data_IF_613675092991
#
_entry.id   IF_613675092991
#
_cell.length_a   1.000
_cell.length_b   1.000
_cell.length_c   1.000
_cell.angle_alpha   90.00
_cell.angle_beta   90.00
_cell.angle_gamma   90.00
#
_symmetry.space_group_name_H-M   'P 1'
#
loop_
_entity.id
_entity.type
_entity.pdbx_description
1 polymer ?
#
# COMPACT_ATOMS: atom_id res chain seq x y z
N UNK A 1 -29.23 20.26 -26.12
CA UNK A 1 -27.99 20.80 -25.67
C UNK A 1 -27.74 19.61 -24.62
N UNK A 2 -27.14 18.52 -25.34
CA UNK A 2 -26.87 17.59 -24.40
C UNK A 2 -25.55 17.36 -24.34
N UNK A 3 -24.95 17.48 -23.37
CA UNK A 3 -23.47 17.94 -23.22
C UNK A 3 -22.93 16.12 -23.33
N UNK A 4 -22.53 16.08 -24.67
CA UNK A 4 -21.84 14.57 -25.02
C UNK A 4 -20.44 14.83 -24.46
N UNK A 5 -19.99 15.32 -23.65
CA UNK A 5 -18.02 15.73 -22.90
C UNK A 5 -18.47 14.26 -22.34
N UNK A 6 -19.58 13.75 -21.92
CA UNK A 6 -19.36 12.53 -20.56
C UNK A 6 -18.82 11.09 -21.50
N UNK A 7 -18.84 11.49 -22.49
CA UNK A 7 -18.50 9.84 -23.38
C UNK A 7 -16.93 9.27 -24.32
N UNK A 8 -16.40 10.63 -23.69
CA UNK A 8 -15.11 10.25 -23.81
C UNK A 8 -14.01 9.10 -22.96
N UNK A 9 -14.75 8.18 -22.26
CA UNK A 9 -14.18 7.98 -21.14
C UNK A 9 -13.58 6.33 -21.64
N UNK A 10 -13.40 5.74 -23.04
CA UNK A 10 -12.32 4.66 -23.47
C UNK A 10 -11.24 4.73 -23.54
N UNK A 11 -10.37 4.13 -22.94
CA UNK A 11 -8.81 4.00 -23.27
C UNK A 11 -8.19 5.07 -22.42
N UNK A 12 -6.63 4.88 -21.81
CA UNK A 12 -6.02 5.18 -20.98
C UNK A 12 -5.86 7.23 -20.82
N UNK A 13 -5.60 7.32 -19.44
CA UNK A 13 -5.55 8.91 -19.27
C UNK A 13 -5.48 9.82 -20.68
N UNK A 14 -6.53 10.69 -20.97
CA UNK A 14 -6.60 11.45 -21.73
C UNK A 14 -5.73 13.10 -22.22
N UNK A 15 -5.31 13.36 -23.05
CA UNK A 15 -4.57 14.37 -23.27
C UNK A 15 -4.19 15.63 -22.33
N UNK A 16 -5.42 15.28 -21.69
CA UNK A 16 -5.52 16.59 -20.66
C UNK A 16 -5.47 16.08 -19.12
N UNK A 17 -5.02 14.97 -19.02
CA UNK A 17 -4.12 14.60 -18.15
C UNK A 17 -2.85 14.77 -17.19
N UNK A 18 -3.39 15.33 -16.12
CA UNK A 18 -2.08 16.24 -15.39
C UNK A 18 -0.78 15.65 -15.65
N UNK A 19 0.30 16.19 -15.42
CA UNK A 19 1.90 15.82 -16.24
C UNK A 19 2.45 15.88 -14.58
N UNK A 20 3.56 15.82 -14.27
CA UNK A 20 5.04 16.33 -13.32
C UNK A 20 4.96 17.73 -13.85
N UNK A 21 5.80 18.45 -12.52
CA UNK A 21 5.27 20.27 -12.43
C UNK A 21 4.04 20.40 -11.97
N UNK A 22 2.70 19.91 -12.29
CA UNK A 22 1.44 20.58 -12.32
C UNK A 22 1.33 20.17 -10.95
N UNK A 23 0.47 21.41 -10.26
CA UNK A 23 0.07 21.68 -9.10
C UNK A 23 -1.47 20.01 -9.32
N UNK A 24 -1.82 19.79 -8.19
CA UNK A 24 -2.86 18.32 -7.98
C UNK A 24 -4.14 19.13 -7.83
N UNK A 25 -5.42 18.96 -8.68
CA UNK A 25 -6.58 19.82 -8.25
C UNK A 25 -7.00 19.83 -6.72
N UNK A 26 -8.00 21.12 -6.80
CA UNK A 26 -8.11 21.62 -5.94
C UNK A 26 -9.69 21.14 -5.67
N UNK A 27 -9.57 20.00 -4.07
CA UNK A 27 -10.64 19.83 -3.71
C UNK A 27 -10.76 19.17 -2.27
N UNK A 28 -12.58 19.36 -2.12
CA UNK A 28 -12.22 18.47 -0.58
C UNK A 28 -13.29 16.95 -0.47
N UNK A 29 -12.46 16.35 0.30
CA UNK A 29 -12.80 14.71 0.44
C UNK A 29 -13.71 14.69 1.59
N UNK A 30 -15.04 14.35 1.37
CA UNK A 30 -15.66 13.91 2.70
C UNK A 30 -15.61 12.58 3.19
N UNK A 31 -15.23 12.35 4.41
CA UNK A 31 -14.55 11.19 4.75
C UNK A 31 -15.32 10.64 6.23
N UNK A 32 -15.03 9.70 6.86
CA UNK A 32 -16.25 9.28 7.96
C UNK A 32 -15.02 9.11 9.10
N UNK A 33 -14.97 9.80 10.23
CA UNK A 33 -14.28 9.42 11.28
C UNK A 33 -15.32 7.94 12.32
N UNK A 34 -14.88 7.21 12.59
CA UNK A 34 -15.99 6.53 12.77
C UNK A 34 -17.38 6.76 12.57
N UNK A 35 -18.32 7.09 13.05
CA UNK A 35 -19.78 7.93 13.41
C UNK A 35 -20.13 9.20 12.59
N UNK A 36 -18.66 9.63 12.50
CA UNK A 36 -18.68 11.53 12.44
C UNK A 36 -18.47 11.37 11.06
N UNK A 37 -19.56 12.83 10.39
CA UNK A 37 -18.40 13.08 9.10
C UNK A 37 -17.12 14.01 9.67
N UNK A 38 -15.87 13.94 8.39
CA UNK A 38 -14.91 14.96 8.36
C UNK A 38 -14.79 15.29 7.01
N UNK A 39 -14.13 16.16 7.04
CA UNK A 39 -13.67 16.94 5.71
C UNK A 39 -11.90 17.20 5.59
N UNK A 40 -10.94 16.79 4.53
CA UNK A 40 -10.07 17.21 4.54
C UNK A 40 -9.73 17.57 3.24
N UNK A 41 -9.39 19.23 2.86
CA UNK A 41 -9.43 19.46 1.95
C UNK A 41 -7.95 19.06 1.12
N UNK A 42 -7.59 19.49 -0.56
CA UNK A 42 -6.34 18.94 -0.98
C UNK A 42 -5.12 19.86 -0.25
N UNK A 43 -5.44 21.03 0.00
CA UNK A 43 -4.07 22.12 0.69
C UNK A 43 -3.67 21.48 2.07
N UNK A 44 -5.01 20.78 2.62
CA UNK A 44 -4.51 20.39 3.78
C UNK A 44 -4.25 19.12 4.14
N UNK A 45 -3.90 18.47 2.71
CA UNK A 45 -3.10 17.23 2.81
C UNK A 45 -1.81 17.50 1.96
N UNK A 46 -1.58 18.41 0.87
CA UNK A 46 -0.34 18.33 0.13
C UNK A 46 0.36 19.76 0.93
N UNK A 47 -0.10 20.80 1.38
CA UNK A 47 0.84 21.64 1.37
C UNK A 47 1.59 21.66 2.24
N UNK A 48 3.46 22.05 2.05
CA UNK A 48 4.09 22.19 2.79
C UNK A 48 4.61 20.43 3.06
N UNK A 49 3.83 19.66 2.23
CA UNK A 49 4.02 18.27 3.02
C UNK A 49 4.64 17.46 1.95
N UNK A 50 5.10 16.12 1.64
CA UNK A 50 5.74 14.96 0.78
C UNK A 50 4.63 14.23 1.10
N UNK A 51 3.68 14.02 -0.39
CA UNK A 51 2.75 12.87 -0.23
C UNK A 51 2.67 11.51 -1.42
N UNK A 52 2.74 10.38 -0.70
CA UNK A 52 2.61 8.93 -2.06
C UNK A 52 1.31 9.42 -2.27
N UNK A 53 0.88 9.38 -3.25
CA UNK A 53 -0.59 9.21 -3.62
C UNK A 53 -0.58 8.03 -4.65
N UNK A 54 -1.57 7.44 -4.44
CA UNK A 54 -1.93 5.70 -4.94
C UNK A 54 -3.45 5.74 -5.38
N UNK A 55 -3.84 5.90 -7.07
CA UNK A 55 -5.07 5.62 -7.35
C UNK A 55 -5.33 3.90 -7.85
N UNK A 56 -6.20 3.22 -7.75
CA UNK A 56 -7.08 2.62 -8.39
C UNK A 56 -8.66 2.01 -8.09
N UNK A 57 -8.86 1.18 -9.22
CA UNK A 57 -10.29 1.10 -9.75
C UNK A 57 -11.44 1.14 -9.03
N UNK A 58 -11.06 0.52 -7.64
CA UNK A 58 -12.10 0.30 -6.50
C UNK A 58 -11.82 -0.18 -5.47
N UNK A 59 -12.43 -0.13 -4.25
CA UNK A 59 -12.47 -1.15 -2.85
C UNK A 59 -13.32 -2.39 -3.32
N UNK A 60 -12.58 -3.23 -2.41
CA UNK A 60 -12.89 -4.58 -2.69
C UNK A 60 -12.53 -5.62 -3.76
N UNK A 61 -11.90 -4.77 -5.09
CA UNK A 61 -11.26 -5.88 -6.07
C UNK A 61 -9.90 -6.10 -6.10
N UNK A 62 -9.86 -7.56 -6.98
CA UNK A 62 -8.77 -8.42 -6.64
C UNK A 62 -7.97 -7.71 -6.16
N UNK A 63 -6.91 -6.91 -7.43
CA UNK A 63 -5.52 -6.75 -7.24
C UNK A 63 -5.48 -5.56 -6.02
N UNK A 64 -6.63 -4.97 -6.25
CA UNK A 64 -6.38 -3.49 -5.13
C UNK A 64 -5.89 -4.44 -3.91
N UNK A 65 -7.01 -5.12 -3.58
CA UNK A 65 -7.09 -5.49 -1.65
C UNK A 65 -5.60 -6.34 -1.60
N UNK A 66 -5.19 -7.47 -2.76
CA UNK A 66 -4.24 -8.48 -2.62
C UNK A 66 -2.99 -7.90 -2.86
N UNK A 67 -2.73 -7.13 -3.55
CA UNK A 67 -1.33 -6.18 -3.69
C UNK A 67 -0.91 -4.93 -3.72
N UNK A 68 -1.70 -4.21 -4.16
CA UNK A 68 -1.92 -2.62 -4.69
C UNK A 68 -1.72 -2.22 -2.70
N UNK A 69 -3.14 -2.52 -2.51
CA UNK A 69 -2.80 -1.34 -0.69
C UNK A 69 -1.96 -1.91 -0.07
N UNK A 70 -2.11 -3.26 0.45
CA UNK A 70 -0.73 -3.87 1.28
C UNK A 70 0.40 -4.10 1.22
N UNK A 71 1.05 -3.35 -0.42
CA UNK A 71 2.47 -3.55 -0.04
C UNK A 71 2.87 -2.10 0.21
N UNK A 72 1.82 -0.88 -0.02
CA UNK A 72 2.18 0.33 -0.04
C UNK A 72 1.80 0.58 2.29
N UNK A 73 1.28 0.02 2.42
CA UNK A 73 1.24 -0.23 4.27
C UNK A 73 2.31 -0.83 4.69
N UNK A 74 3.05 -1.96 3.95
CA UNK A 74 3.81 -2.53 4.48
C UNK A 74 5.03 -1.47 4.59
N UNK A 75 4.90 -0.95 3.47
CA UNK A 75 6.31 -0.02 3.06
C UNK A 75 6.02 1.23 3.70
N UNK A 76 4.88 1.57 4.33
CA UNK A 76 4.97 2.85 5.18
C UNK A 76 6.07 3.52 6.04
N UNK A 77 6.20 2.73 6.77
CA UNK A 77 7.80 2.91 8.01
C UNK A 77 8.89 3.16 6.87
N UNK A 78 9.00 2.95 5.69
CA UNK A 78 10.16 2.96 4.70
C UNK A 78 10.14 4.39 4.15
N UNK A 79 8.90 4.48 3.62
CA UNK A 79 8.31 5.75 2.79
C UNK A 79 8.64 7.11 3.94
N UNK A 80 8.27 6.67 5.50
CA UNK A 80 8.49 7.85 5.84
C UNK A 80 9.91 8.35 6.27
N UNK A 81 10.62 7.50 6.77
CA UNK A 81 12.36 7.43 7.09
C UNK A 81 12.47 8.07 6.00
N UNK A 82 12.16 7.83 4.52
CA UNK A 82 12.71 8.69 3.35
C UNK A 82 12.25 9.88 3.46
N UNK A 83 11.34 10.35 4.23
CA UNK A 83 10.79 11.90 4.37
C UNK A 83 9.58 11.93 3.84
N UNK A 84 8.72 10.99 3.51
CA UNK A 84 7.20 10.93 2.90
C UNK A 84 6.78 11.03 4.31
N UNK A 85 5.76 12.44 4.51
CA UNK A 85 5.08 12.84 5.44
C UNK A 85 3.60 11.67 5.29
N UNK A 86 3.03 11.47 4.22
CA UNK A 86 2.04 10.57 4.04
C UNK A 86 1.70 10.11 3.02
N UNK A 87 0.92 8.74 2.67
CA UNK A 87 0.67 7.92 1.92
C UNK A 87 -0.99 7.98 1.94
N UNK A 88 -1.43 7.55 0.77
CA UNK A 88 -3.02 8.32 0.67
C UNK A 88 -3.19 6.98 -0.58
N UNK A 89 -4.47 6.66 -0.38
CA UNK A 89 -4.98 5.64 -1.32
C UNK A 89 -6.70 6.75 -1.86
N UNK A 90 -6.39 6.91 -3.03
CA UNK A 90 -7.72 7.74 -3.90
C UNK A 90 -8.34 6.44 -4.63
N UNK A 91 -9.67 6.41 -4.41
CA UNK A 91 -10.40 5.24 -5.04
C UNK A 91 -11.83 6.06 -5.80
N UNK A 92 -12.38 5.73 -6.60
CA UNK A 92 -13.94 6.31 -6.57
C UNK A 92 -14.74 5.45 -6.32
N UNK A 93 -15.18 5.69 -4.56
CA UNK A 93 -15.80 5.11 -4.00
C UNK A 93 -16.13 5.96 -2.97
N UNK A 94 -17.83 5.62 -1.88
CA UNK A 94 -17.80 6.73 -1.03
C UNK A 94 -17.59 6.52 0.26
N UNK A 95 -17.25 7.84 1.27
CA UNK A 95 -17.02 7.43 2.65
C UNK A 95 -17.37 6.01 3.43
N UNK A 96 -18.70 5.79 3.40
CA UNK A 96 -18.62 4.01 3.51
C UNK A 96 -18.27 2.93 3.39
N UNK A 97 -17.74 2.79 1.90
CA UNK A 97 -17.46 1.57 1.60
C UNK A 97 -15.90 2.00 1.68
N UNK A 98 -15.05 3.10 1.56
CA UNK A 98 -13.81 2.96 1.87
C UNK A 98 -13.73 3.16 2.85
N UNK A 99 -14.42 3.39 4.35
CA UNK A 99 -13.62 2.67 6.03
C UNK A 99 -14.06 1.57 5.83
N UNK A 100 -14.89 1.16 5.29
CA UNK A 100 -15.55 -0.33 5.69
C UNK A 100 -14.24 -1.40 4.89
N UNK A 101 -13.94 -1.14 3.31
CA UNK A 101 -12.97 -1.74 3.14
C UNK A 101 -11.60 -1.41 3.68
N UNK A 102 -10.87 -0.38 4.34
CA UNK A 102 -10.00 0.27 5.13
C UNK A 102 -9.93 -1.06 6.24
N UNK A 103 -10.47 -1.06 7.11
CA UNK A 103 -10.73 -2.09 8.10
C UNK A 103 -10.95 -3.26 7.82
N UNK A 104 -11.23 -3.55 6.55
CA UNK A 104 -10.96 -5.01 6.01
C UNK A 104 -9.79 -5.64 5.15
N UNK A 105 -9.30 -4.61 5.31
CA UNK A 105 -7.59 -4.67 5.06
C UNK A 105 -6.55 -4.39 6.21
N UNK A 106 -6.99 -4.03 7.65
CA UNK A 106 -6.53 -3.51 8.11
C UNK A 106 -5.32 -2.85 8.18
N UNK A 107 -6.27 -1.80 7.17
CA UNK A 107 -5.11 -0.44 6.76
C UNK A 107 -5.12 0.74 7.60
N UNK A 108 -3.92 0.89 8.55
CA UNK A 108 -3.39 1.67 9.74
C UNK A 108 -2.76 3.01 8.93
N UNK A 109 -2.00 2.66 8.55
CA UNK A 109 -0.57 3.97 7.99
C UNK A 109 -0.87 4.24 6.25
N UNK A 110 -1.88 3.57 5.80
CA UNK A 110 -2.47 4.45 4.21
C UNK A 110 -3.84 5.18 4.61
N UNK A 111 -3.81 6.54 4.44
CA UNK A 111 -4.66 7.19 4.55
C UNK A 111 -5.56 6.80 3.23
N UNK A 112 -6.91 6.09 3.17
CA UNK A 112 -7.92 6.30 2.26
C UNK A 112 -8.79 7.57 2.43
N UNK A 113 -8.61 7.70 0.97
CA UNK A 113 -9.49 9.11 0.41
C UNK A 113 -11.23 9.08 -0.30
N UNK A 114 -11.97 9.08 -0.15
CA UNK A 114 -12.95 8.86 -0.50
C UNK A 114 -13.40 9.61 -1.81
N UNK A 115 -13.03 9.51 -3.10
CA UNK A 115 -13.16 10.36 -3.96
C UNK A 115 -14.72 10.00 -4.81
N UNK A 116 -15.90 9.59 -3.93
CA UNK A 116 -17.21 9.18 -4.22
C UNK A 116 -17.55 9.90 -5.44
N UNK A 117 -17.59 11.31 -5.62
CA UNK A 117 -17.89 12.69 -7.01
C UNK A 117 -16.89 12.32 -8.44
N UNK A 118 -15.89 11.62 -7.74
CA UNK A 118 -14.51 11.42 -8.92
C UNK A 118 -13.94 13.05 -9.27
N UNK A 119 -14.51 13.83 -8.38
CA UNK A 119 -13.76 15.24 -8.40
C UNK A 119 -12.55 15.00 -8.56
N UNK A 120 -11.58 14.70 -7.63
CA UNK A 120 -9.82 14.76 -7.55
C UNK A 120 -9.57 13.53 -9.12
N UNK A 121 -10.56 12.87 -9.19
CA UNK A 121 -9.87 11.61 -10.55
C UNK A 121 -9.85 12.48 -11.65
N UNK A 122 -11.62 12.88 -11.88
CA UNK A 122 -11.56 13.78 -12.98
C UNK A 122 -10.80 15.15 -13.05
N UNK A 123 -10.16 15.62 -12.33
CA UNK A 123 -9.21 16.89 -12.03
C UNK A 123 -7.27 16.18 -12.60
N UNK A 124 -7.51 15.12 -12.13
CA UNK A 124 -6.65 14.52 -12.40
C UNK A 124 -6.74 13.76 -14.23
N UNK A 125 -7.74 14.07 -14.76
CA UNK A 125 -7.94 13.53 -15.84
C UNK A 125 -7.45 11.97 -16.20
N UNK A 126 -8.06 11.14 -14.98
CA UNK A 126 -7.84 9.87 -14.21
C UNK A 126 -9.14 9.55 -14.70
N UNK A 127 -9.85 9.87 -14.82
CA UNK A 127 -11.15 9.20 -14.73
C UNK A 127 -11.78 8.35 -16.15
N UNK A 128 -12.03 7.38 -15.74
CA UNK A 128 -12.16 6.40 -17.58
C UNK A 128 -13.65 5.45 -17.17
N UNK A 129 -13.85 4.66 -17.65
CA UNK A 129 -15.18 4.05 -18.04
C UNK A 129 -14.58 2.27 -17.82
N UNK A 130 -15.28 1.77 -16.97
CA UNK A 130 -15.51 0.81 -16.65
C UNK A 130 -16.12 -0.38 -16.47
N UNK A 131 -17.28 -0.04 -17.44
CA UNK A 131 -18.51 -0.53 -17.55
C UNK A 131 -18.48 -2.01 -18.05
N UNK A 132 -17.97 -2.09 -19.24
CA UNK A 132 -17.60 -3.59 -19.59
C UNK A 132 -17.47 -4.17 -17.88
N UNK A 133 -17.23 -3.88 -16.79
CA UNK A 133 -17.34 -4.92 -15.40
C UNK A 133 -18.30 -4.19 -14.70
N UNK A 134 -19.25 -3.52 -15.03
CA UNK A 134 -20.53 -2.72 -14.38
C UNK A 134 -20.10 -2.28 -13.41
N UNK A 135 -18.88 -1.48 -13.24
CA UNK A 135 -18.33 -0.36 -12.31
C UNK A 135 -18.52 1.29 -12.77
N UNK A 136 -19.42 1.62 -13.75
CA UNK A 136 -19.00 2.84 -14.39
C UNK A 136 -17.83 3.51 -14.66
N UNK A 137 -17.75 4.74 -14.39
CA UNK A 137 -17.03 5.80 -14.18
C UNK A 137 -15.94 5.32 -13.21
N UNK A 138 -14.65 5.71 -13.05
CA UNK A 138 -13.48 4.82 -12.29
C UNK A 138 -12.65 5.76 -12.19
N UNK A 139 -11.51 5.28 -11.50
CA UNK A 139 -9.99 5.47 -11.39
C UNK A 139 -9.53 4.99 -12.23
N UNK A 140 -8.24 6.13 -13.73
CA UNK A 140 -7.61 4.65 -13.61
C UNK A 140 -6.01 4.31 -12.43
N UNK A 141 -5.40 3.40 -12.63
CA UNK A 141 -4.67 3.01 -11.89
C UNK A 141 -2.90 4.01 -12.20
N UNK A 142 -2.90 4.84 -10.93
CA UNK A 142 -1.78 5.23 -10.99
C UNK A 142 -0.93 5.60 -9.64
N UNK A 143 0.27 5.72 -9.59
CA UNK A 143 0.53 5.86 -8.36
C UNK A 143 1.40 7.59 -8.45
N UNK A 144 1.47 8.39 -7.74
CA UNK A 144 2.85 9.79 -7.92
C UNK A 144 3.33 10.19 -6.24
N UNK A 145 4.52 11.08 -6.47
CA UNK A 145 4.91 11.54 -5.45
C UNK A 145 4.32 12.93 -5.86
N UNK A 146 4.38 13.88 -4.80
CA UNK A 146 3.42 14.75 -4.53
C UNK A 146 4.65 15.86 -3.47
N UNK A 147 4.99 16.99 -3.61
CA UNK A 147 5.74 17.72 -2.85
C UNK A 147 4.93 19.13 -2.94
N UNK A 148 4.54 19.39 -1.77
CA UNK A 148 3.88 21.09 -1.92
C UNK A 148 2.70 20.94 -2.60
N UNK A 149 1.88 20.30 -2.53
CA UNK A 149 0.79 20.22 -3.96
C UNK A 149 1.53 20.10 -5.22
N UNK A 150 2.58 20.08 -5.55
CA UNK A 150 3.06 19.54 -6.99
C UNK A 150 3.66 18.13 -7.47
N UNK A 151 3.26 17.45 -8.60
CA UNK A 151 3.48 16.42 -8.91
C UNK A 151 4.47 16.22 -9.24
N UNK A 152 5.72 15.77 -8.32
CA UNK A 152 7.23 15.51 -8.67
C UNK A 152 7.35 14.37 -9.76
N UNK A 153 6.28 13.35 -9.43
CA UNK A 153 6.38 12.06 -10.60
C UNK A 153 5.32 11.46 -10.80
N UNK A 154 4.94 11.11 -11.64
CA UNK A 154 3.63 10.14 -12.10
C UNK A 154 3.89 9.27 -12.63
N UNK A 155 3.39 8.08 -12.01
CA UNK A 155 3.35 6.42 -12.58
C UNK A 155 1.86 5.86 -13.08
N UNK A 156 1.84 6.48 -14.22
CA UNK A 156 0.76 5.75 -14.73
C UNK A 156 0.82 4.30 -15.34
N UNK A 157 -0.09 3.51 -15.31
CA UNK A 157 -0.58 1.91 -15.44
C UNK A 157 -0.11 2.09 -17.27
N UNK A 158 0.28 1.38 -18.10
CA UNK A 158 0.28 1.20 -19.47
C UNK A 158 -1.69 0.61 -19.88
N UNK A 159 -2.01 1.69 -21.08
CA UNK A 159 -2.99 0.39 -21.59
C UNK A 159 -3.17 -0.50 -21.96
N UNK A 160 -3.03 -1.59 -21.29
CA UNK A 160 -3.03 -3.13 -21.75
C UNK A 160 -4.83 -3.94 -21.49
N UNK A 161 -4.41 -5.31 -22.40
CA UNK A 161 -5.45 -5.42 -21.53
C UNK A 161 -5.33 -6.01 -20.23
N UNK A 162 -6.67 -6.28 -19.35
CA UNK A 162 -6.74 -7.29 -18.15
C UNK A 162 -6.46 -5.48 -17.58
N UNK A 163 -6.03 -5.95 -15.83
CA UNK A 163 -5.97 -5.29 -14.84
C UNK A 163 -4.03 -4.62 -14.55
N UNK A 164 -3.59 -4.17 -15.34
CA UNK A 164 -2.66 -3.64 -15.43
C UNK A 164 -2.09 -3.34 -13.69
N UNK A 165 -0.79 -3.80 -13.54
CA UNK A 165 0.06 -3.28 -12.32
C UNK A 165 1.34 -3.85 -12.33
N UNK A 166 1.86 -2.64 -13.29
CA UNK A 166 3.73 -2.59 -13.57
C UNK A 166 4.18 -1.92 -13.03
N UNK A 167 3.53 -0.25 -12.78
CA UNK A 167 4.63 0.55 -11.98
C UNK A 167 3.65 1.42 -11.19
N UNK A 168 2.93 1.14 -10.96
CA UNK A 168 2.21 2.31 -9.89
C UNK A 168 1.97 1.49 -7.97
N UNK A 169 3.13 0.32 -8.30
CA UNK A 169 3.25 -0.31 -7.15
C UNK A 169 4.53 0.35 -6.45
N UNK A 170 4.52 -0.13 -5.12
CA UNK A 170 4.95 0.92 -4.02
C UNK A 170 6.45 0.29 -4.14
N UNK A 171 7.06 -0.43 -4.47
CA UNK A 171 8.34 -1.25 -4.75
C UNK A 171 9.20 -0.22 -6.04
N UNK A 172 8.06 0.16 -7.02
CA UNK A 172 8.27 1.11 -8.38
C UNK A 172 9.01 2.36 -7.34
N UNK A 173 7.94 2.66 -6.60
CA UNK A 173 8.19 4.31 -5.88
C UNK A 173 9.21 3.82 -4.77
N UNK A 174 9.70 3.08 -3.82
CA UNK A 174 10.47 2.99 -3.51
C UNK A 174 11.71 2.92 -4.21
N UNK A 175 11.80 2.42 -4.81
CA UNK A 175 13.13 2.42 -5.83
C UNK A 175 13.52 4.33 -6.43
N UNK A 176 12.30 4.69 -6.90
CA UNK A 176 12.48 6.19 -6.93
C UNK A 176 13.05 7.27 -6.22
N UNK A 177 12.44 6.72 -5.07
CA UNK A 177 13.13 8.05 -3.87
C UNK A 177 14.41 7.40 -3.54
N UNK A 178 14.65 6.11 -3.74
CA UNK A 178 15.75 5.47 -3.06
C UNK A 178 16.38 4.58 -4.15
N UNK A 179 16.79 4.81 -5.31
CA UNK A 179 17.99 4.17 -6.05
C UNK A 179 18.74 2.81 -5.40
N UNK A 180 19.05 2.97 -4.61
CA UNK A 180 19.67 1.68 -4.03
C UNK A 180 19.68 0.96 -2.61
N UNK A 181 17.92 1.70 -2.62
CA UNK A 181 17.13 0.61 -1.70
C UNK A 181 17.61 -0.87 -1.84
N UNK A 182 17.87 -1.64 -0.93
CA UNK A 182 17.77 -3.14 -1.51
C UNK A 182 15.96 -3.56 -1.77
N UNK A 183 15.47 -4.83 -2.01
CA UNK A 183 14.47 -5.02 -1.36
C UNK A 183 14.25 -5.06 -0.41
N UNK A 184 13.05 -4.88 0.65
CA UNK A 184 13.43 -5.25 2.07
C UNK A 184 13.25 -6.74 2.05
N UNK A 185 14.51 -7.42 3.42
CA UNK A 185 13.85 -8.98 3.78
C UNK A 185 12.48 -9.27 4.09
N UNK A 186 11.87 -10.64 3.34
CA UNK A 186 10.51 -11.10 3.88
C UNK A 186 10.56 -11.66 4.73
N UNK A 187 10.48 -11.39 5.54
CA UNK A 187 10.86 -12.37 6.91
C UNK A 187 9.32 -12.30 7.53
N UNK A 188 9.37 -13.82 8.22
CA UNK A 188 7.66 -14.20 8.51
C UNK A 188 8.10 -15.43 10.03
N UNK A 189 7.68 -15.37 10.98
CA UNK A 189 8.28 -15.82 12.25
C UNK A 189 6.94 -16.75 13.43
N UNK A 190 7.36 -17.82 12.52
CA UNK A 190 6.38 -18.61 13.51
C UNK A 190 6.20 -19.32 14.95
N UNK A 191 5.42 -18.20 15.81
CA UNK A 191 5.69 -18.38 17.12
C UNK A 191 4.65 -19.02 17.89
N UNK A 192 5.00 -18.76 19.19
CA UNK A 192 3.34 -18.86 20.50
C UNK A 192 3.70 -17.81 21.70
N UNK A 193 2.25 -18.33 21.59
CA UNK A 193 2.49 -17.18 23.44
C UNK A 193 3.25 -18.00 24.67
N UNK A 194 3.50 -16.66 25.07
CA UNK A 194 4.52 -17.10 26.42
C UNK A 194 6.02 -17.82 26.13
N UNK A 195 6.15 -18.08 25.10
CA UNK A 195 7.33 -18.19 24.52
C UNK A 195 9.04 -16.91 24.68
N UNK A 196 9.56 -17.31 25.35
CA UNK A 196 11.06 -16.13 25.66
C UNK A 196 11.88 -16.12 24.25
N UNK A 197 12.02 -17.26 23.72
CA UNK A 197 13.16 -17.52 22.49
C UNK A 197 12.45 -16.66 21.57
N UNK A 198 10.70 -16.25 21.49
CA UNK A 198 9.98 -16.22 20.11
C UNK A 198 10.33 -14.77 20.39
N UNK A 199 9.84 -13.79 21.93
CA UNK A 199 10.10 -12.87 22.25
C UNK A 199 11.47 -12.13 21.99
N UNK A 200 12.52 -13.05 22.62
CA UNK A 200 13.86 -12.42 21.86
C UNK A 200 14.00 -12.19 20.61
N UNK A 201 13.66 -13.30 19.19
CA UNK A 201 14.17 -13.02 18.14
C UNK A 201 13.30 -11.99 18.00
N UNK A 202 12.09 -11.54 18.19
CA UNK A 202 11.02 -10.17 17.69
C UNK A 202 12.03 -8.69 18.34
N UNK A 203 12.42 -8.97 19.20
CA UNK A 203 13.45 -7.71 20.11
C UNK A 203 14.23 -7.33 19.09
N UNK A 204 15.03 -8.54 18.98
CA UNK A 204 16.14 -8.41 17.97
C UNK A 204 16.13 -8.08 16.27
N UNK A 205 14.78 -8.33 15.85
CA UNK A 205 14.21 -8.22 14.43
C UNK A 205 13.91 -6.59 14.64
N UNK A 206 13.27 -6.04 15.42
CA UNK A 206 12.42 -4.74 15.98
C UNK A 206 14.16 -3.57 16.31
N UNK A 207 15.08 -4.43 16.75
CA UNK A 207 16.51 -3.57 17.42
C UNK A 207 17.21 -3.38 15.95
N UNK A 208 16.97 -4.08 15.18
CA UNK A 208 17.44 -4.46 13.72
C UNK A 208 16.94 -3.19 12.59
N UNK A 209 15.53 -2.84 12.78
CA UNK A 209 14.57 -2.32 11.46
C UNK A 209 14.23 -3.17 11.51
N UNK A 210 14.11 -4.37 10.96
CA UNK A 210 14.01 -5.52 10.44
C UNK A 210 12.29 -5.67 10.62
N UNK A 211 11.69 -5.28 9.30
CA UNK A 211 10.23 -5.76 9.75
C UNK A 211 9.73 -7.30 9.33
N UNK A 212 8.91 -7.77 9.98
CA UNK A 212 8.72 -8.91 9.73
C UNK A 212 7.34 -9.59 10.28
N UNK A 213 6.51 -10.64 9.42
CA UNK A 213 4.94 -10.68 10.15
C UNK A 213 5.04 -12.37 11.12
N UNK A 214 4.56 -11.60 12.36
CA UNK A 214 4.01 -13.16 13.33
C UNK A 214 3.17 -14.01 13.36
N UNK A 215 3.42 -15.27 12.91
CA UNK A 215 2.71 -15.79 12.76
C UNK A 215 2.38 -16.97 14.04
N UNK A 216 1.30 -16.44 15.17
CA UNK A 216 1.18 -17.10 16.46
C UNK A 216 0.57 -18.73 16.16
N UNK A 217 0.54 -19.76 16.35
CA UNK A 217 0.56 -20.72 16.05
C UNK A 217 -0.37 -21.15 17.39
N UNK A 218 -1.71 -21.57 17.07
CA UNK A 218 -2.62 -21.99 18.01
C UNK A 218 -2.30 -23.50 19.00
N UNK A 219 -2.00 -23.89 20.33
CA UNK A 219 -2.06 -24.60 20.72
C UNK A 219 -2.19 -26.07 20.12
N UNK A 220 -3.61 -26.63 19.45
CA UNK A 220 -3.53 -27.31 18.90
C UNK A 220 -2.89 -28.09 17.68
N UNK A 221 -2.54 -26.92 17.00
CA UNK A 221 -2.13 -26.91 15.79
C UNK A 221 -0.48 -27.16 15.47
N UNK A 222 0.15 -26.36 16.51
CA UNK A 222 1.44 -25.80 16.49
C UNK A 222 2.36 -26.91 16.06
N UNK A 223 2.40 -28.51 16.75
CA UNK A 223 3.19 -28.94 16.65
C UNK A 223 3.19 -30.17 15.11
N UNK A 224 1.90 -29.63 14.18
CA UNK A 224 1.69 -30.11 12.92
C UNK A 224 2.14 -28.93 12.24
N UNK A 225 1.81 -27.86 12.08
CA UNK A 225 2.53 -26.70 12.07
C UNK A 225 3.61 -26.60 11.74
N UNK A 226 4.63 -27.18 13.02
CA UNK A 226 6.01 -26.67 12.50
C UNK A 226 6.29 -27.69 11.98
N UNK A 227 6.10 -29.28 12.42
CA UNK A 227 6.87 -30.66 11.90
C UNK A 227 6.66 -30.57 10.00
N UNK A 228 5.65 -29.70 9.52
CA UNK A 228 4.97 -30.04 8.07
C UNK A 228 6.29 -28.57 7.23
N UNK A 229 6.17 -27.76 7.92
CA UNK A 229 6.82 -25.97 7.71
C UNK A 229 7.75 -26.12 7.65
N UNK A 230 8.69 -26.85 9.13
CA UNK A 230 10.05 -26.65 8.99
C UNK A 230 10.75 -27.78 9.24
N UNK A 231 10.00 -28.82 9.55
CA UNK A 231 10.79 -30.01 10.06
C UNK A 231 11.20 -29.67 11.57
N UNK A 232 10.97 -28.90 12.41
CA UNK A 232 11.25 -28.88 13.64
C UNK A 232 10.12 -29.11 14.59
N UNK A 233 10.35 -28.85 15.99
CA UNK A 233 9.48 -28.88 17.07
C UNK A 233 8.76 -28.62 17.87
N UNK A 234 9.82 -26.75 17.47
CA UNK A 234 10.11 -25.74 18.67
C UNK A 234 10.01 -24.44 17.64
N UNK A 235 9.50 -23.19 18.68
CA UNK A 235 9.14 -22.18 18.36
C UNK A 235 10.47 -21.09 18.66
N UNK A 236 10.66 -20.38 18.46
CA UNK A 236 10.73 -19.63 16.98
C UNK A 236 11.05 -20.30 16.00
N UNK A 237 10.52 -20.27 14.79
CA UNK A 237 11.02 -20.21 13.53
C UNK A 237 10.92 -19.10 12.06
N UNK A 238 12.01 -19.04 11.79
CA UNK A 238 12.35 -17.84 10.89
C UNK A 238 12.52 -18.44 10.10
N UNK A 239 11.62 -17.60 8.56
CA UNK A 239 12.06 -17.66 7.55
C UNK A 239 12.08 -16.13 7.11
N UNK A 240 13.43 -15.99 5.92
CA UNK A 240 13.72 -14.99 5.64
C UNK A 240 13.80 -15.07 4.01
N UNK A 241 13.19 -14.30 3.47
CA UNK A 241 13.17 -14.17 1.74
C UNK A 241 12.99 -15.81 1.07
N UNK A 242 11.81 -16.28 1.91
CA UNK A 242 10.82 -17.42 1.68
C UNK A 242 11.99 -18.50 1.92
N UNK A 243 13.25 -18.51 2.82
CA UNK A 243 13.94 -19.81 3.64
C UNK A 243 13.93 -19.77 4.73
N UNK A 244 14.16 -20.74 5.16
CA UNK A 244 14.38 -21.22 6.91
C UNK A 244 15.51 -21.03 7.35
N UNK A 245 15.35 -19.78 7.75
CA UNK A 245 16.97 -19.92 8.68
C UNK A 245 16.86 -20.60 10.27
N UNK A 246 16.06 -20.63 11.20
CA UNK A 246 16.17 -21.65 11.56
C UNK A 246 15.38 -20.83 13.59
N UNK A 247 15.59 -20.82 14.43
CA UNK A 247 15.56 -20.72 15.64
C UNK A 247 15.66 -19.40 15.90
N UNK A 248 15.60 -18.60 17.51
CA UNK A 248 15.91 -17.54 18.04
C UNK A 248 17.64 -17.23 17.80
N UNK A 249 18.42 -18.44 18.26
CA UNK A 249 19.98 -18.24 17.81
C UNK A 249 20.04 -17.88 16.13
N UNK A 250 19.82 -18.97 15.36
CA UNK A 250 19.88 -18.79 13.92
C UNK A 250 19.96 -17.05 13.59
N UNK A 251 18.48 -16.66 14.52
CA UNK A 251 17.98 -15.13 13.93
C UNK A 251 19.20 -14.15 14.10
N UNK A 252 19.46 -14.46 15.49
CA UNK A 252 20.26 -13.40 16.00
C UNK A 252 21.94 -13.54 14.97
N UNK A 253 22.37 -14.67 14.72
CA UNK A 253 23.17 -15.18 13.38
C UNK A 253 23.43 -14.43 12.56
N UNK A 254 22.08 -14.62 11.59
CA UNK A 254 21.73 -13.74 10.02
C UNK A 254 21.77 -12.52 10.59
N UNK A 255 21.24 -11.97 11.39
CA UNK A 255 20.90 -10.08 12.24
C UNK A 255 22.17 -9.83 12.00
N UNK A 256 23.31 -10.38 12.85
CA UNK A 256 24.85 -10.51 13.05
C UNK A 256 25.55 -10.58 11.37
N UNK A 257 25.47 -11.55 10.40
CA UNK A 257 25.65 -11.61 9.20
C UNK A 257 25.05 -10.11 8.29
N UNK A 258 24.25 -9.86 7.92
CA UNK A 258 23.19 -8.86 7.84
C UNK A 258 24.07 -7.59 7.72
N UNK A 259 24.15 -7.43 9.17
CA UNK A 259 24.67 -6.13 9.67
C UNK A 259 25.86 -5.89 8.93
N UNK A 260 27.04 -6.83 7.91
CA UNK A 260 28.20 -6.57 7.47
C UNK A 260 28.04 -5.64 6.03
N UNK A 261 27.28 -6.75 5.48
CA UNK A 261 26.83 -6.72 3.98
C UNK A 261 25.95 -5.20 3.65
#
# INVERSE_FOLDING_TARGET
MTDDTCCNLGTAPGPDARKEGQRVPDVTFRLRDGARWAERSTDEIFKGRTVIVFSLPGAFTPTCSSMHLPRYEELAPTFHRLGVDEIACVSVNDPFVMQEWGRNESADKVQLLPDGNAAFTRGMGMLVDKRDLNFGARSWRYSMLVRDGVIEKLFVEPDKPGDPFEVSDADTMLKYLDPKAGKPDEVAMLSREGCEFCARAKAALDEAGVAFTEIALPPLQRARALRAITGAQTTPQVFVNGKLIGDSEATLKWLAERSVA
#
